data_IF_635479733287
#
_entry.id   IF_635479733287
#
_cell.length_a   1.000
_cell.length_b   1.000
_cell.length_c   1.000
_cell.angle_alpha   90.00
_cell.angle_beta   90.00
_cell.angle_gamma   90.00
#
_symmetry.space_group_name_H-M   'P 1'
#
loop_
_entity.id
_entity.type
_entity.pdbx_description
1 polymer ?
#
# COMPACT_ATOMS: atom_id res chain seq x y z
N UNK A 1 12.13 -21.09 1.00
CA UNK A 1 12.55 -19.84 2.18
C UNK A 1 11.79 -18.92 1.45
N UNK A 2 11.32 -17.91 1.96
CA UNK A 2 10.23 -16.60 1.49
C UNK A 2 11.32 -15.65 1.39
N UNK A 3 11.17 -14.67 0.11
CA UNK A 3 12.42 -13.51 -0.33
C UNK A 3 11.69 -12.64 0.23
N UNK A 4 12.65 -11.52 0.71
CA UNK A 4 12.83 -10.22 1.23
C UNK A 4 11.53 -9.60 0.49
N UNK A 5 10.41 -9.53 1.56
CA UNK A 5 8.85 -9.09 1.46
C UNK A 5 8.83 -8.25 2.16
N UNK A 6 8.38 -6.80 1.79
CA UNK A 6 8.07 -5.72 2.38
C UNK A 6 6.84 -5.24 1.72
N UNK A 7 5.12 -5.02 2.26
CA UNK A 7 4.06 -4.68 1.78
C UNK A 7 3.48 -3.22 2.82
N UNK A 8 3.60 -2.32 1.23
CA UNK A 8 2.51 -1.56 1.89
C UNK A 8 1.17 -1.18 1.51
N UNK A 9 0.23 -1.28 2.49
CA UNK A 9 -1.38 -1.73 2.23
C UNK A 9 -2.23 -0.02 2.52
N UNK A 10 -2.49 0.40 1.65
CA UNK A 10 -2.97 1.94 1.44
C UNK A 10 -4.67 1.55 1.96
N UNK A 11 -5.02 2.40 3.04
CA UNK A 11 -6.38 2.51 3.23
C UNK A 11 -7.04 4.14 3.00
N UNK A 12 -8.07 4.50 2.62
CA UNK A 12 -8.71 5.46 2.37
C UNK A 12 -8.94 6.43 3.58
N UNK A 13 -8.73 5.66 4.92
CA UNK A 13 -9.21 6.45 6.22
C UNK A 13 -8.12 6.10 6.99
N UNK A 14 -7.92 7.17 7.94
CA UNK A 14 -7.26 6.64 8.78
C UNK A 14 -7.39 5.93 10.11
N UNK A 15 -8.33 6.10 10.34
CA UNK A 15 -9.08 5.19 11.58
C UNK A 15 -8.98 3.52 11.03
N UNK A 16 -8.97 3.32 9.59
CA UNK A 16 -9.06 2.01 8.98
C UNK A 16 -7.59 1.66 8.69
N UNK A 17 -6.76 2.37 8.50
CA UNK A 17 -5.45 2.18 9.04
C UNK A 17 -4.86 1.25 10.42
N UNK A 18 -5.18 2.30 11.03
CA UNK A 18 -4.79 2.09 12.34
C UNK A 18 -5.46 0.78 13.24
N UNK A 19 -7.02 0.34 12.82
CA UNK A 19 -7.43 -0.57 13.35
C UNK A 19 -6.76 -1.99 12.67
N UNK A 20 -6.61 -1.40 11.05
CA UNK A 20 -6.40 -3.11 10.79
C UNK A 20 -4.94 -3.55 11.00
N UNK A 21 -3.84 -2.53 11.55
CA UNK A 21 -2.34 -2.93 11.48
C UNK A 21 -2.66 -3.35 13.10
N UNK A 22 -3.29 -2.44 14.38
CA UNK A 22 -3.50 -3.39 15.71
C UNK A 22 -4.16 -4.80 15.20
N UNK A 23 -5.33 -5.06 14.50
CA UNK A 23 -6.09 -6.39 14.67
C UNK A 23 -5.56 -7.04 13.81
N UNK A 24 -4.12 -6.76 13.22
CA UNK A 24 -3.54 -7.92 11.87
C UNK A 24 -2.29 -8.28 13.03
N UNK A 25 -1.68 -7.10 13.99
CA UNK A 25 -1.06 -7.57 14.97
C UNK A 25 -1.19 -8.82 15.67
N UNK A 26 -2.45 -8.34 16.34
CA UNK A 26 -3.06 -8.74 17.25
C UNK A 26 -3.28 -10.41 17.11
N UNK A 27 -3.61 -10.77 15.67
CA UNK A 27 -4.14 -12.02 15.06
C UNK A 27 -2.38 -12.38 14.86
N UNK A 28 -1.71 -11.99 14.41
CA UNK A 28 -0.21 -12.53 13.88
C UNK A 28 0.68 -13.38 14.61
N UNK A 29 0.79 -12.58 15.84
CA UNK A 29 1.78 -12.60 17.16
C UNK A 29 1.28 -12.16 18.43
N UNK A 30 -0.23 -11.72 18.34
CA UNK A 30 -0.48 -11.18 19.82
C UNK A 30 -0.17 -10.16 20.25
N UNK A 31 0.57 -9.15 19.46
CA UNK A 31 1.50 -7.71 20.02
C UNK A 31 0.58 -6.97 19.61
N UNK A 32 0.58 -5.26 19.87
CA UNK A 32 0.17 -4.11 19.14
C UNK A 32 1.26 -4.06 18.15
N UNK A 33 0.36 -3.13 17.26
CA UNK A 33 1.35 -2.47 15.92
C UNK A 33 2.46 -1.90 16.70
N UNK A 34 3.22 -1.62 15.77
CA UNK A 34 4.91 -1.36 15.74
C UNK A 34 5.69 -2.27 15.31
N UNK A 35 5.63 -3.56 15.59
CA UNK A 35 6.49 -4.79 15.20
C UNK A 35 6.51 -4.84 13.77
N UNK A 36 6.47 -6.58 13.35
CA UNK A 36 6.05 -6.93 11.99
C UNK A 36 5.10 -6.05 11.36
N UNK A 37 4.06 -5.78 12.00
CA UNK A 37 2.59 -5.13 10.88
C UNK A 37 3.09 -3.40 11.77
N UNK A 38 2.84 -3.10 11.52
CA UNK A 38 2.78 -1.20 11.46
C UNK A 38 1.74 -0.20 10.80
N UNK A 39 1.29 1.20 10.78
CA UNK A 39 0.61 1.87 10.44
C UNK A 39 1.60 2.92 10.18
N UNK A 40 1.25 4.32 9.19
CA UNK A 40 1.70 5.46 8.89
C UNK A 40 0.45 6.34 8.84
N UNK A 41 0.27 7.20 9.29
CA UNK A 41 -0.78 7.97 8.22
C UNK A 41 -0.49 9.89 8.63
N UNK A 42 -1.07 10.58 8.33
CA UNK A 42 -0.52 12.17 8.84
C UNK A 42 -0.40 12.54 10.69
N UNK A 43 0.86 12.93 10.76
CA UNK A 43 1.42 13.23 11.60
C UNK A 43 1.38 11.88 13.13
N UNK A 44 1.66 10.50 12.94
CA UNK A 44 1.34 9.64 13.49
C UNK A 44 2.04 8.37 13.46
N UNK A 45 2.58 7.58 12.87
CA UNK A 45 3.24 6.67 12.73
C UNK A 45 3.81 5.43 13.58
N UNK A 46 3.60 4.19 13.67
CA UNK A 46 4.18 3.10 14.66
C UNK A 46 4.43 2.24 13.86
N UNK A 47 5.53 2.04 13.61
CA UNK A 47 6.32 1.03 12.75
C UNK A 47 8.02 1.14 13.12
N UNK A 48 9.05 0.20 12.81
CA UNK A 48 9.90 -0.03 13.18
C UNK A 48 10.85 -0.76 12.13
N UNK A 49 12.04 -1.15 12.16
CA UNK A 49 12.88 -1.63 11.38
C UNK A 49 12.34 -3.34 11.16
N UNK A 50 12.06 -3.40 11.87
CA UNK A 50 11.32 -4.91 11.90
C UNK A 50 10.38 -5.11 11.19
N UNK A 51 9.35 -3.86 10.94
CA UNK A 51 8.11 -4.08 10.23
C UNK A 51 8.30 -3.84 8.74
N UNK A 52 7.49 -5.47 8.76
CA UNK A 52 7.02 -5.90 7.19
C UNK A 52 6.12 -5.70 6.56
N UNK A 53 4.90 -5.28 7.05
CA UNK A 53 3.70 -4.90 6.91
C UNK A 53 3.25 -3.60 6.93
N UNK A 54 3.30 -2.63 6.44
CA UNK A 54 2.79 -1.58 6.78
C UNK A 54 1.41 -0.88 6.45
N UNK A 55 0.48 -0.72 7.06
CA UNK A 55 -1.29 -0.34 6.77
C UNK A 55 -0.92 1.55 6.58
N UNK A 56 -0.96 2.09 5.72
CA UNK A 56 -0.96 3.49 5.60
C UNK A 56 -1.95 3.88 4.71
N UNK A 57 -2.62 5.49 5.34
CA UNK A 57 -3.30 6.29 4.31
C UNK A 57 -2.76 6.47 2.71
N UNK A 58 -3.28 7.04 2.14
CA UNK A 58 -2.99 7.03 0.42
C UNK A 58 -2.24 7.96 0.47
N UNK A 59 -2.46 8.76 1.27
CA UNK A 59 -1.82 10.59 1.07
C UNK A 59 -0.12 10.57 1.73
N UNK A 60 -0.05 9.26 2.72
CA UNK A 60 1.17 8.56 3.03
C UNK A 60 2.40 8.15 1.81
N UNK A 61 1.44 7.02 1.17
CA UNK A 61 1.99 6.32 -0.16
C UNK A 61 2.37 7.58 -0.45
N UNK A 62 1.50 8.26 -1.24
CA UNK A 62 2.25 9.52 -2.26
C UNK A 62 2.99 10.23 -1.62
N UNK A 63 3.63 10.73 -0.72
CA UNK A 63 4.43 11.56 0.15
C UNK A 63 5.72 10.72 0.04
N UNK A 64 5.68 9.00 -0.16
CA UNK A 64 7.18 8.14 -0.14
C UNK A 64 7.39 8.39 -1.62
N UNK A 65 6.20 8.32 -2.24
CA UNK A 65 6.51 8.18 -3.64
C UNK A 65 7.45 9.10 -4.71
N UNK A 66 6.69 10.36 -3.65
CA UNK A 66 7.97 11.83 -4.04
C UNK A 66 9.31 11.76 -3.92
N UNK A 67 9.63 11.39 -2.75
CA UNK A 67 10.94 10.79 -2.19
C UNK A 67 11.57 9.70 -2.59
N UNK A 68 10.74 8.56 -3.12
CA UNK A 68 11.42 7.03 -3.56
C UNK A 68 9.94 6.80 -4.64
N UNK A 69 10.69 7.07 -5.59
CA UNK A 69 9.18 6.60 -7.04
C UNK A 69 9.53 5.42 -7.56
N UNK A 70 11.09 5.14 -7.31
CA UNK A 70 10.74 3.27 -7.70
C UNK A 70 10.68 2.52 -6.87
N UNK A 71 10.36 2.91 -5.06
CA UNK A 71 9.71 2.27 -3.74
C UNK A 71 11.10 1.02 -4.02
N UNK A 72 11.97 1.31 -3.87
CA UNK A 72 13.25 0.29 -4.04
C UNK A 72 12.93 -0.74 -2.75
N UNK A 73 13.00 0.07 -1.41
CA UNK A 73 12.80 -1.34 -0.77
C UNK A 73 10.92 -1.94 -0.36
N UNK A 74 10.17 -1.17 -1.13
CA UNK A 74 8.99 -2.44 -1.21
C UNK A 74 8.74 -3.44 -2.31
N UNK A 75 8.34 -4.06 -1.86
CA UNK A 75 7.82 -5.52 -2.93
C UNK A 75 6.51 -5.75 -3.58
N UNK A 76 5.65 -5.03 -2.92
CA UNK A 76 4.43 -5.05 -2.85
C UNK A 76 3.67 -4.02 -2.42
N UNK A 77 2.45 -3.11 -3.34
CA UNK A 77 1.51 -2.21 -3.27
C UNK A 77 0.48 -2.88 -3.36
N UNK A 78 -0.23 -3.02 -2.30
CA UNK A 78 -1.87 -3.23 -2.09
C UNK A 78 -2.82 -1.80 -1.86
N UNK A 79 -3.46 -1.24 -3.06
CA UNK A 79 -4.25 -0.17 -2.72
C UNK A 79 -5.32 -1.03 -2.84
N UNK A 80 -6.19 -0.76 -1.14
CA UNK A 80 -7.47 -0.93 -0.97
C UNK A 80 -8.13 -0.17 -1.54
N UNK A 81 -9.89 -1.09 -1.29
CA UNK A 81 -10.82 0.38 -1.32
C UNK A 81 -11.14 1.17 -2.84
N UNK A 82 -10.35 0.45 -4.13
CA UNK A 82 -10.06 1.86 -5.30
C UNK A 82 -11.50 1.94 -5.76
N UNK A 83 -12.59 1.36 -5.45
CA UNK A 83 -14.57 1.75 -5.70
C UNK A 83 -14.44 2.73 -4.84
N UNK A 84 -14.10 3.52 -4.54
CA UNK A 84 -14.13 4.90 -3.57
C UNK A 84 -14.16 5.94 -4.67
N UNK A 85 -13.46 5.75 -5.59
CA UNK A 85 -12.66 6.68 -7.17
C UNK A 85 -12.45 8.16 -6.38
N UNK A 86 -11.84 8.19 -4.96
CA UNK A 86 -10.69 9.43 -5.01
C UNK A 86 -10.29 10.02 -5.77
N UNK A 87 -9.56 11.16 -5.46
CA UNK A 87 -8.67 12.02 -6.38
C UNK A 87 -7.16 11.45 -6.01
N UNK A 88 -7.39 11.05 -4.40
CA UNK A 88 -5.77 10.52 -4.55
C UNK A 88 -5.47 9.42 -4.49
N UNK A 89 -6.61 8.28 -4.82
CA UNK A 89 -6.23 6.82 -4.92
C UNK A 89 -6.16 7.15 -6.63
N UNK A 90 -6.90 8.09 -7.14
CA UNK A 90 -6.85 7.96 -8.94
C UNK A 90 -5.37 8.60 -9.53
N UNK A 91 -4.78 9.36 -8.51
CA UNK A 91 -3.12 9.99 -8.92
C UNK A 91 -2.56 9.08 -8.00
N UNK A 92 -2.24 8.57 -6.96
CA UNK A 92 -1.77 7.12 -6.52
C UNK A 92 -1.24 5.95 -7.69
N UNK A 93 -2.49 5.73 -8.66
CA UNK A 93 -2.64 4.85 -10.01
C UNK A 93 -1.94 5.09 -10.41
N UNK A 94 -1.56 6.39 -11.33
CA UNK A 94 -0.84 7.11 -11.91
C UNK A 94 0.69 6.79 -11.51
N UNK A 95 0.73 7.41 -10.44
CA UNK A 95 2.09 7.42 -10.16
C UNK A 95 2.75 5.78 -9.90
N UNK A 96 1.98 4.79 -9.47
CA UNK A 96 1.93 3.36 -9.22
C UNK A 96 2.59 2.75 -10.82
N UNK A 97 1.73 3.01 -12.24
CA UNK A 97 2.33 2.61 -13.24
C UNK A 97 3.44 3.25 -13.76
N UNK A 98 3.78 4.80 -13.62
CA UNK A 98 5.32 4.91 -13.54
C UNK A 98 6.13 4.09 -12.56
N UNK A 99 5.78 4.13 -11.42
CA UNK A 99 6.75 2.83 -10.52
C UNK A 99 6.79 1.72 -10.82
N UNK A 100 5.94 1.02 -11.87
CA UNK A 100 6.05 -0.29 -12.12
C UNK A 100 7.25 0.09 -13.39
N UNK A 101 6.97 0.51 -13.83
CA UNK A 101 7.98 1.01 -15.38
C UNK A 101 9.24 1.18 -14.97
N UNK A 102 9.37 1.72 -14.02
CA UNK A 102 11.10 2.14 -13.48
C UNK A 102 11.46 0.51 -12.65
N UNK A 103 10.42 -0.11 -11.66
CA UNK A 103 10.94 -1.05 -10.70
C UNK A 103 9.92 -2.36 -11.35
N UNK A 104 10.46 -3.13 -12.17
CA UNK A 104 9.63 -4.44 -12.50
C UNK A 104 9.98 -5.49 -11.37
N UNK A 105 10.48 -5.41 -10.22
CA UNK A 105 10.37 -6.53 -9.27
C UNK A 105 8.71 -5.67 -8.31
N UNK A 106 8.51 -4.87 -8.32
CA UNK A 106 7.58 -3.83 -7.58
C UNK A 106 6.13 -5.26 -8.41
N UNK A 107 5.78 -5.47 -6.80
CA UNK A 107 4.12 -6.19 -7.56
C UNK A 107 3.19 -4.88 -6.79
N UNK A 108 2.20 -4.72 -7.79
CA UNK A 108 0.66 -3.70 -7.59
C UNK A 108 -0.40 -4.75 -7.22
N UNK A 109 -1.13 -5.16 -6.27
CA UNK A 109 -2.10 -5.62 -6.32
C UNK A 109 -3.71 -4.34 -6.03
N UNK A 110 -4.96 -4.58 -6.83
CA UNK A 110 -5.66 -3.92 -6.84
C UNK A 110 -6.98 -4.74 -5.65
N UNK A 111 -7.62 -3.99 -4.71
CA UNK A 111 -8.43 -4.39 -3.93
C UNK A 111 -10.03 -3.30 -4.08
N UNK A 112 -11.28 -4.29 -3.80
CA UNK A 112 -12.51 -3.75 -4.02
C UNK A 112 -13.28 -4.29 -3.86
N UNK A 113 -14.66 -3.43 -3.33
CA UNK A 113 -15.78 -4.57 -2.96
C UNK A 113 -16.08 -4.66 -4.26
N UNK A 114 -16.70 -3.72 -5.14
CA UNK A 114 -17.28 -3.86 -6.31
C UNK A 114 -16.71 -3.92 -7.64
N UNK A 115 -15.37 -4.13 -7.70
CA UNK A 115 -14.59 -3.69 -8.78
C UNK A 115 -15.21 -4.06 -10.42
N UNK A 116 -14.89 -3.47 -11.57
CA UNK A 116 -15.39 -3.59 -12.52
C UNK A 116 -13.55 -3.78 -12.89
N UNK A 117 -13.00 -5.15 -12.84
CA UNK A 117 -11.79 -5.63 -12.94
C UNK A 117 -11.55 -5.64 -14.40
N UNK A 118 -11.84 -5.64 -15.38
CA UNK A 118 -11.87 -4.85 -16.72
C UNK A 118 -11.01 -3.77 -16.89
N UNK A 119 -11.80 -2.64 -16.33
CA UNK A 119 -11.43 -1.09 -16.29
C UNK A 119 -9.72 -1.21 -15.74
N UNK A 120 -10.22 -1.36 -14.82
CA UNK A 120 -8.46 -1.03 -13.98
C UNK A 120 -7.34 -2.45 -14.28
N UNK A 121 -8.11 -3.82 -15.04
CA UNK A 121 -6.88 -4.44 -15.96
C UNK A 121 -6.77 -4.01 -17.18
N UNK A 122 -7.62 -3.14 -17.92
CA UNK A 122 -7.02 -2.21 -18.91
C UNK A 122 -6.26 -1.19 -18.55
N UNK A 123 -6.33 -0.65 -17.90
CA UNK A 123 -5.37 0.70 -17.60
C UNK A 123 -3.88 -0.05 -17.37
N UNK A 124 -3.71 -0.74 -16.66
CA UNK A 124 -2.75 -1.16 -16.17
C UNK A 124 -1.77 -1.94 -17.61
N UNK A 125 -2.45 -2.45 -18.34
CA UNK A 125 -2.17 -3.78 -19.64
C UNK A 125 -1.82 -2.67 -20.66
N UNK A 126 -2.52 -1.48 -20.77
CA UNK A 126 -2.50 0.00 -21.60
C UNK A 126 -0.95 0.32 -21.90
N UNK A 127 -0.13 -0.06 -21.46
CA UNK A 127 1.15 0.27 -21.67
C UNK A 127 2.19 -0.74 -22.47
N UNK A 128 1.77 -0.41 -24.17
CA UNK A 128 2.66 -1.02 -24.74
C UNK A 128 3.51 0.32 -25.23
#
# INVERSE_FOLDING_TARGET
>A
QGGACNIVVTQPRRIAAIALAERVAQERDGTSAGGAVGYAVRLESKQSEATRLLFCTTGVLLSKLRGDPELRQVSHVVVDEVHERSLDSDFLLIILREALSINPHLTVVLMSATLDAGLFASYFHSAE
#
